data_IF_709749032649
#
_entry.id   IF_709749032649
#
_cell.length_a   1.000
_cell.length_b   1.000
_cell.length_c   1.000
_cell.angle_alpha   90.00
_cell.angle_beta   90.00
_cell.angle_gamma   90.00
#
_symmetry.space_group_name_H-M   'P 1'
#
loop_
_entity.id
_entity.type
_entity.pdbx_description
1 polymer ?
#
# COMPACT_ATOMS: atom_id res chain seq x y z
N UNK A 1 -2.20 -19.25 9.73
CA UNK A 1 -1.49 -17.85 9.24
C UNK A 1 -0.50 -18.14 8.23
N UNK A 2 -0.52 -17.16 7.40
CA UNK A 2 0.12 -16.98 5.97
C UNK A 2 2.25 -16.61 6.18
N UNK A 3 2.99 -16.58 5.11
CA UNK A 3 4.24 -16.97 5.26
C UNK A 3 4.88 -15.43 5.85
N UNK A 4 3.87 -14.16 5.91
CA UNK A 4 4.41 -13.52 6.22
C UNK A 4 4.20 -13.30 7.94
N UNK A 5 2.39 -13.74 8.40
CA UNK A 5 2.57 -13.28 9.51
C UNK A 5 2.96 -14.26 10.29
N UNK A 6 3.64 -15.43 10.21
CA UNK A 6 5.08 -16.51 10.53
C UNK A 6 5.78 -15.61 10.33
N UNK A 7 6.60 -15.08 10.02
CA UNK A 7 7.68 -14.32 9.76
C UNK A 7 7.84 -13.29 10.63
N UNK A 8 6.58 -12.55 10.52
CA UNK A 8 6.40 -11.17 11.53
C UNK A 8 6.67 -11.88 13.29
N UNK A 9 6.09 -12.79 13.57
CA UNK A 9 5.50 -13.79 14.84
C UNK A 9 6.64 -13.96 14.67
N UNK A 10 8.30 -14.52 14.20
CA UNK A 10 9.62 -14.96 14.34
C UNK A 10 10.16 -14.04 14.63
N UNK A 11 10.49 -12.86 13.36
CA UNK A 11 11.39 -12.03 13.86
C UNK A 11 10.81 -10.13 14.31
N UNK A 12 9.63 -10.23 14.36
CA UNK A 12 8.83 -8.97 14.22
C UNK A 12 8.71 -8.74 16.14
N UNK A 13 9.05 -7.52 16.03
CA UNK A 13 9.33 -6.89 17.53
C UNK A 13 8.07 -5.53 17.75
N UNK A 14 7.26 -6.38 19.02
CA UNK A 14 6.13 -5.32 19.32
C UNK A 14 6.97 -4.44 20.03
N UNK A 15 6.37 -2.94 19.97
CA UNK A 15 6.97 -1.84 20.79
C UNK A 15 5.90 -0.86 21.10
N UNK A 16 5.59 -0.58 22.73
CA UNK A 16 4.79 0.82 23.15
C UNK A 16 4.02 1.44 21.98
N UNK A 17 2.75 1.64 21.82
CA UNK A 17 2.50 3.02 20.71
C UNK A 17 2.27 2.29 19.65
N UNK A 18 1.63 1.19 19.28
CA UNK A 18 1.02 0.48 18.50
C UNK A 18 2.20 0.30 17.24
N UNK A 19 3.75 0.03 17.51
CA UNK A 19 4.51 0.11 16.75
C UNK A 19 5.08 -1.60 16.55
N UNK A 20 5.08 -1.58 15.35
CA UNK A 20 5.49 -2.99 14.73
C UNK A 20 6.32 -3.04 14.07
N UNK A 21 8.15 -3.46 14.96
CA UNK A 21 9.27 -3.28 14.15
C UNK A 21 10.00 -4.60 12.54
N UNK A 22 9.88 -4.22 12.33
CA UNK A 22 10.46 -5.67 11.30
C UNK A 22 11.55 -5.28 10.39
N UNK A 23 12.19 -4.42 11.24
CA UNK A 23 13.55 -4.25 10.57
C UNK A 23 14.37 -5.07 10.07
N UNK A 24 14.12 -5.96 10.24
CA UNK A 24 15.26 -7.47 10.08
C UNK A 24 14.63 -8.05 8.95
N UNK A 25 13.96 -7.81 8.48
CA UNK A 25 13.13 -8.37 7.10
C UNK A 25 12.64 -7.84 6.06
N UNK A 26 12.14 -6.43 6.28
CA UNK A 26 11.66 -5.56 5.56
C UNK A 26 12.08 -4.28 5.15
N UNK A 27 12.04 -3.26 6.37
CA UNK A 27 12.31 -2.21 6.25
C UNK A 27 13.58 -1.49 6.23
N UNK A 28 15.22 -1.99 6.77
CA UNK A 28 15.67 -1.72 7.07
C UNK A 28 16.92 -3.04 6.72
N UNK A 29 17.09 -3.84 6.78
CA UNK A 29 17.50 -5.09 6.07
C UNK A 29 15.69 -6.17 5.20
N UNK A 30 16.62 -6.81 3.92
CA UNK A 30 15.54 -7.18 3.28
C UNK A 30 15.73 -8.19 3.15
N UNK A 31 14.55 -9.30 3.48
CA UNK A 31 14.64 -10.69 2.57
C UNK A 31 14.22 -10.91 1.45
N UNK A 32 15.43 -11.10 0.65
CA UNK A 32 14.71 -11.28 -1.03
C UNK A 32 13.96 -12.53 -1.12
N UNK A 33 14.42 -13.56 -0.22
CA UNK A 33 13.03 -14.69 -0.76
C UNK A 33 11.94 -14.17 -0.17
N UNK A 34 11.65 -13.46 0.82
CA UNK A 34 10.54 -13.14 1.51
C UNK A 34 10.02 -12.28 0.81
N UNK A 35 10.53 -11.19 -0.12
CA UNK A 35 9.71 -10.18 -0.80
C UNK A 35 9.49 -10.60 -2.25
N UNK A 36 10.66 -12.13 -2.57
CA UNK A 36 9.80 -13.00 -4.05
C UNK A 36 8.11 -13.23 -3.94
N UNK A 37 8.16 -14.35 -2.46
CA UNK A 37 7.01 -14.93 -1.93
C UNK A 37 5.97 -13.57 -1.71
N UNK A 38 6.15 -12.58 -1.73
CA UNK A 38 5.16 -11.32 -1.62
C UNK A 38 4.74 -10.91 -3.19
N UNK A 39 5.79 -10.93 -3.73
CA UNK A 39 6.05 -10.87 -5.66
C UNK A 39 4.81 -11.47 -6.21
N UNK A 40 5.09 -12.64 -5.88
CA UNK A 40 4.27 -14.54 -6.45
C UNK A 40 2.81 -14.00 -5.79
N UNK A 41 2.65 -14.01 -4.45
CA UNK A 41 1.30 -13.73 -4.27
C UNK A 41 0.17 -12.60 -4.61
N UNK A 42 1.15 -11.37 -4.64
CA UNK A 42 0.37 -10.34 -5.58
C UNK A 42 0.18 -10.49 -6.99
N UNK A 43 1.09 -11.32 -7.67
CA UNK A 43 0.82 -11.24 -9.11
C UNK A 43 -0.14 -12.20 -9.56
N UNK A 44 -0.71 -13.47 -8.62
CA UNK A 44 -1.77 -14.53 -8.62
C UNK A 44 -2.79 -13.87 -8.03
N UNK A 45 -2.86 -12.59 -6.75
CA UNK A 45 -4.89 -11.67 -6.47
C UNK A 45 -4.91 -11.05 -7.87
N UNK A 46 -3.77 -10.21 -8.40
CA UNK A 46 -3.62 -9.29 -9.80
C UNK A 46 -4.18 -10.02 -10.47
N UNK A 47 -3.91 -11.22 -10.64
CA UNK A 47 -4.13 -11.93 -12.42
C UNK A 47 -4.70 -11.86 -13.36
N UNK A 48 -6.18 -11.25 -13.08
CA UNK A 48 -6.75 -10.72 -13.81
C UNK A 48 -7.28 -9.27 -14.49
N UNK A 49 -6.19 -8.73 -13.57
CA UNK A 49 -5.45 -6.96 -13.93
C UNK A 49 -4.81 -7.00 -15.08
N UNK A 50 -5.20 -5.97 -15.76
CA UNK A 50 -4.12 -5.68 -17.10
C UNK A 50 -2.69 -4.73 -16.85
N UNK A 51 -2.55 -4.85 -15.40
CA UNK A 51 -1.30 -4.45 -14.77
C UNK A 51 0.02 -4.36 -15.48
N UNK A 52 0.29 -3.05 -16.20
CA UNK A 52 1.86 -2.42 -16.87
C UNK A 52 2.51 -1.84 -16.09
N UNK A 53 2.47 -1.34 -15.17
CA UNK A 53 3.22 -0.36 -14.33
C UNK A 53 3.10 -1.21 -12.86
N UNK A 54 3.80 -0.93 -12.03
CA UNK A 54 3.80 -0.46 -10.60
C UNK A 54 4.35 0.87 -10.04
N UNK A 55 3.48 1.23 -9.16
CA UNK A 55 3.67 2.69 -8.95
C UNK A 55 3.79 2.53 -7.37
N UNK A 56 5.16 2.55 -6.41
CA UNK A 56 5.36 2.76 -5.04
C UNK A 56 5.74 4.41 -4.60
N UNK A 57 6.15 4.22 -3.54
CA UNK A 57 6.83 5.37 -2.42
C UNK A 57 8.02 4.94 -1.79
N UNK A 58 8.86 6.05 -1.97
CA UNK A 58 10.40 5.97 -1.18
C UNK A 58 10.09 5.72 0.46
N UNK A 59 11.25 4.49 0.83
CA UNK A 59 11.96 4.63 0.33
C UNK A 59 11.47 2.49 0.84
N UNK A 60 10.92 1.93 1.76
CA UNK A 60 10.27 0.69 1.75
C UNK A 60 10.10 -0.16 1.06
N UNK A 61 8.52 0.74 0.40
CA UNK A 61 7.80 0.27 -0.63
C UNK A 61 8.63 -0.67 -2.17
N UNK A 62 10.57 0.81 -2.17
CA UNK A 62 10.75 0.35 -3.29
C UNK A 62 11.40 -1.21 -3.73
N UNK A 63 11.91 -1.76 -2.54
CA UNK A 63 12.17 -3.49 -2.31
C UNK A 63 11.32 -4.33 -3.02
N UNK A 64 10.12 -3.66 -2.55
CA UNK A 64 8.78 -4.88 -2.32
C UNK A 64 8.70 -4.81 -3.70
N UNK A 65 8.27 -3.45 -4.68
CA UNK A 65 7.59 -3.05 -5.90
C UNK A 65 8.65 -3.88 -6.76
N UNK A 66 10.33 -3.74 -7.02
CA UNK A 66 11.13 -4.33 -7.31
C UNK A 66 11.27 -5.31 -7.85
N UNK A 67 10.91 -6.63 -6.85
CA UNK A 67 10.92 -7.82 -6.72
C UNK A 67 9.37 -7.89 -7.39
N UNK A 68 7.92 -7.87 -7.02
CA UNK A 68 6.66 -8.12 -7.25
C UNK A 68 7.23 -7.86 -9.10
N UNK A 69 7.47 -6.45 -9.12
CA UNK A 69 8.15 -6.26 -10.70
C UNK A 69 8.25 -7.30 -11.82
N UNK A 70 9.44 -8.27 -11.35
CA UNK A 70 9.89 -9.83 -11.85
C UNK A 70 8.57 -10.60 -12.34
N UNK A 71 7.54 -10.60 -11.77
CA UNK A 71 6.88 -11.38 -11.26
C UNK A 71 5.34 -11.19 -12.54
N UNK A 72 5.33 -9.52 -12.54
CA UNK A 72 4.42 -8.95 -13.26
C UNK A 72 5.06 -8.61 -14.83
N UNK A 73 6.07 -8.63 -15.02
CA UNK A 73 6.98 -8.11 -16.22
C UNK A 73 6.72 -6.53 -16.58
N UNK A 74 6.90 -5.35 -15.72
CA UNK A 74 6.25 -4.44 -15.80
C UNK A 74 7.40 -3.57 -15.30
N UNK A 75 7.86 -2.19 -15.66
CA UNK A 75 8.33 -1.09 -14.92
C UNK A 75 7.82 -0.95 -13.49
N UNK A 76 9.06 -0.24 -12.66
CA UNK A 76 8.40 0.53 -11.54
C UNK A 76 8.75 2.10 -11.61
N UNK A 77 7.69 2.76 -11.12
CA UNK A 77 8.00 4.00 -11.03
C UNK A 77 7.62 4.46 -9.14
N UNK A 78 8.54 4.93 -8.37
CA UNK A 78 8.69 5.31 -6.89
C UNK A 78 8.41 6.80 -7.26
N UNK A 79 7.59 7.30 -6.09
CA UNK A 79 7.53 8.95 -5.60
C UNK A 79 8.11 9.05 -4.90
N UNK A 80 8.65 10.41 -4.86
CA UNK A 80 9.11 10.94 -3.66
C UNK A 80 8.84 11.97 -2.87
N UNK A 81 9.27 11.77 -1.64
CA UNK A 81 8.69 12.63 -0.46
C UNK A 81 9.26 13.92 -0.38
N UNK A 82 10.12 14.41 -0.94
CA UNK A 82 10.80 16.06 -1.37
C UNK A 82 11.09 15.78 -2.72
N UNK A 83 11.06 17.67 -3.20
CA UNK A 83 12.10 18.00 -4.09
C UNK A 83 13.21 17.55 -4.12
N UNK A 84 13.84 16.91 -4.94
CA UNK A 84 15.53 17.05 -5.06
C UNK A 84 15.74 18.28 -5.98
N UNK A 85 16.94 19.31 -6.21
CA UNK A 85 17.48 20.10 -6.94
C UNK A 85 17.66 19.77 -8.18
N UNK A 86 17.46 18.34 -8.46
CA UNK A 86 18.17 17.45 -9.79
C UNK A 86 16.96 17.01 -10.08
N UNK A 87 15.57 17.11 -10.04
CA UNK A 87 14.32 16.86 -10.05
C UNK A 87 13.65 17.76 -11.49
N UNK A 88 14.29 17.81 -13.31
CA UNK A 88 14.25 18.23 -14.12
C UNK A 88 12.61 18.49 -14.80
N UNK A 89 11.62 18.75 -15.43
CA UNK A 89 10.55 19.06 -15.82
C UNK A 89 9.44 18.62 -15.30
N UNK A 90 8.25 18.68 -16.24
CA UNK A 90 6.92 18.70 -14.93
C UNK A 90 6.27 17.41 -14.12
N UNK A 91 5.65 18.05 -13.16
CA UNK A 91 5.58 16.68 -11.96
C UNK A 91 3.47 16.39 -11.99
N UNK A 92 3.92 15.33 -11.37
CA UNK A 92 2.81 15.89 -10.48
C UNK A 92 3.26 15.16 -9.01
N UNK A 93 2.11 15.83 -7.82
CA UNK A 93 2.00 16.42 -6.93
C UNK A 93 0.61 16.01 -6.00
N UNK A 94 1.02 15.31 -4.73
CA UNK A 94 -0.26 15.68 -4.39
C UNK A 94 0.31 15.83 -2.87
N UNK A 95 -0.48 16.29 -1.94
CA UNK A 95 -0.22 16.85 -0.78
C UNK A 95 -1.42 15.59 0.37
N UNK A 96 0.11 15.29 1.30
CA UNK A 96 -0.43 13.90 1.96
C UNK A 96 -0.20 15.00 3.31
N UNK A 97 -1.43 14.96 3.92
CA UNK A 97 -1.53 15.32 5.46
C UNK A 97 -1.09 14.05 6.31
N UNK A 98 -0.11 15.00 7.56
CA UNK A 98 0.18 13.61 8.64
C UNK A 98 -0.58 14.44 9.59
N UNK A 99 -1.69 13.31 10.12
CA UNK A 99 -2.55 13.54 11.12
C UNK A 99 -1.83 13.99 12.72
N UNK A 100 -0.09 13.38 13.11
CA UNK A 100 0.81 13.05 13.90
C UNK A 100 1.50 14.83 14.25
N UNK A 101 1.96 15.21 12.96
CA UNK A 101 2.88 16.05 12.77
C UNK A 101 1.96 17.32 11.94
N UNK A 102 1.06 17.64 11.57
CA UNK A 102 0.02 18.88 11.11
C UNK A 102 1.18 19.44 10.11
N UNK A 103 2.06 17.85 9.48
CA UNK A 103 3.13 18.86 8.73
C UNK A 103 2.51 18.21 7.06
N UNK A 104 2.12 18.63 6.32
CA UNK A 104 1.64 18.88 4.74
C UNK A 104 2.86 18.27 4.07
N UNK A 105 2.76 17.03 3.60
CA UNK A 105 4.22 16.40 2.75
C UNK A 105 3.88 16.50 1.54
N UNK A 106 5.17 16.65 0.60
CA UNK A 106 4.09 15.90 -0.69
C UNK A 106 4.81 14.85 -1.41
N UNK A 107 4.05 14.37 -2.08
CA UNK A 107 4.84 13.11 -2.95
C UNK A 107 4.62 13.47 -4.25
N UNK A 108 5.52 13.18 -5.00
CA UNK A 108 5.93 13.75 -6.28
C UNK A 108 6.72 12.59 -7.14
N UNK A 109 6.04 12.81 -8.59
CA UNK A 109 6.12 11.25 -9.39
C UNK A 109 6.31 12.58 -10.79
N UNK A 110 7.33 12.45 -11.61
CA UNK A 110 7.56 12.75 -12.89
C UNK A 110 6.25 12.40 -14.05
N UNK A 111 5.63 13.43 -14.82
CA UNK A 111 4.69 13.11 -15.70
C UNK A 111 5.41 12.26 -17.05
N UNK A 112 6.79 11.97 -17.27
CA UNK A 112 7.06 11.59 -17.91
C UNK A 112 6.65 9.57 -18.06
N UNK A 113 6.83 9.43 -16.59
CA UNK A 113 6.77 8.16 -16.20
C UNK A 113 5.38 7.85 -15.71
N UNK A 114 4.28 8.73 -16.10
CA UNK A 114 2.73 8.46 -15.91
C UNK A 114 2.00 8.62 -16.90
N UNK A 115 1.02 7.99 -17.71
CA UNK A 115 0.48 8.50 -18.90
C UNK A 115 -0.72 7.86 -18.67
N UNK A 116 -1.93 8.02 -19.68
CA UNK A 116 -3.03 7.82 -19.30
C UNK A 116 -3.56 6.48 -19.59
N UNK A 117 -2.89 5.91 -20.44
CA UNK A 117 -2.45 4.01 -21.07
C UNK A 117 -2.00 3.45 -19.99
N UNK A 118 -1.77 3.90 -18.67
CA UNK A 118 -1.02 3.21 -17.63
C UNK A 118 -2.68 2.57 -16.82
N UNK A 119 -2.10 1.11 -16.42
CA UNK A 119 -2.82 0.03 -15.45
C UNK A 119 -1.90 -0.04 -14.33
N UNK A 120 -2.32 0.31 -13.40
CA UNK A 120 -1.29 0.55 -12.42
C UNK A 120 -1.45 -0.10 -11.12
N UNK A 121 -0.69 -1.07 -10.64
CA UNK A 121 -0.93 -1.91 -9.40
C UNK A 121 0.19 -0.72 -8.10
N UNK A 122 -0.39 -0.13 -7.29
CA UNK A 122 0.38 0.36 -6.22
C UNK A 122 0.63 -0.48 -4.87
N UNK A 123 2.26 -0.73 -4.64
CA UNK A 123 2.77 -1.51 -3.96
C UNK A 123 2.80 -0.84 -2.28
N UNK A 124 3.11 -0.77 -1.13
CA UNK A 124 3.34 -0.44 -0.16
C UNK A 124 3.70 -1.07 0.76
N UNK A 125 4.77 -0.88 1.75
CA UNK A 125 5.45 -2.08 2.96
C UNK A 125 3.98 -1.57 3.78
N UNK A 126 3.85 -0.60 4.43
CA UNK A 126 2.30 -0.49 5.56
C UNK A 126 1.48 0.26 5.17
N UNK A 127 -0.16 0.14 5.85
CA UNK A 127 -1.38 0.69 5.32
C UNK A 127 -1.32 0.91 6.95
N UNK A 128 -1.43 2.33 7.38
CA UNK A 128 -2.10 2.81 8.69
C UNK A 128 -2.90 3.69 8.36
N UNK A 129 -2.98 4.88 8.44
CA UNK A 129 -3.93 6.08 8.03
C UNK A 129 -4.51 6.12 6.69
N UNK A 130 -3.28 5.31 5.74
CA UNK A 130 -3.79 5.47 4.61
C UNK A 130 -3.79 6.99 3.37
N UNK A 131 -2.69 7.99 4.51
CA UNK A 131 -2.58 9.06 3.40
C UNK A 131 -1.67 8.88 2.48
N UNK A 132 -0.58 8.53 2.71
CA UNK A 132 0.73 8.42 1.62
C UNK A 132 0.10 7.44 -0.07
N UNK A 133 -0.95 6.57 0.71
CA UNK A 133 -1.62 5.92 -0.66
C UNK A 133 -2.78 6.34 -0.87
N UNK A 134 -3.56 7.51 -0.30
CA UNK A 134 -4.48 8.56 -1.04
C UNK A 134 -3.80 9.56 -2.02
N UNK A 135 -2.59 9.83 -1.71
CA UNK A 135 -1.48 10.60 -2.69
C UNK A 135 -1.19 9.92 -3.70
N UNK A 136 -0.78 8.69 -3.59
CA UNK A 136 -0.62 7.95 -5.07
C UNK A 136 -2.19 7.58 -5.37
N UNK A 137 -2.78 7.46 -5.23
CA UNK A 137 -3.83 7.09 -6.07
C UNK A 137 -4.36 8.68 -6.89
N UNK A 138 -4.06 10.01 -6.45
CA UNK A 138 -4.33 10.93 -6.28
C UNK A 138 -3.68 11.12 -7.87
N UNK A 139 -2.26 11.26 -7.72
CA UNK A 139 -1.43 11.06 -8.71
C UNK A 139 -1.58 10.72 -10.05
N UNK A 140 -2.22 8.98 -9.50
CA UNK A 140 -2.63 8.17 -11.01
C UNK A 140 -3.64 8.42 -11.95
N UNK A 141 -4.83 9.33 -10.64
CA UNK A 141 -5.51 10.01 -11.24
C UNK A 141 -5.37 11.20 -11.82
N UNK A 142 -4.20 11.93 -11.63
CA UNK A 142 -4.06 13.32 -12.02
C UNK A 142 -2.91 12.98 -13.32
N UNK A 143 -2.69 12.00 -13.41
CA UNK A 143 -2.31 11.42 -15.08
C UNK A 143 -3.04 10.62 -15.76
N UNK A 144 -4.49 10.36 -15.59
CA UNK A 144 -5.22 10.14 -16.54
C UNK A 144 -5.28 8.33 -16.63
N UNK A 145 -4.66 8.37 -15.75
CA UNK A 145 -4.41 6.15 -15.57
C UNK A 145 -5.56 5.81 -14.96
N UNK A 146 -5.26 4.71 -14.79
CA UNK A 146 -5.99 3.72 -13.98
C UNK A 146 -5.18 3.21 -12.76
N UNK A 147 -6.12 3.21 -11.61
CA UNK A 147 -5.40 2.29 -10.35
C UNK A 147 -5.98 0.54 -10.57
N UNK A 148 -5.34 0.08 -10.92
CA UNK A 148 -6.24 -1.36 -11.19
C UNK A 148 -6.22 -2.40 -9.45
N UNK A 149 -5.10 -2.16 -8.76
CA UNK A 149 -5.32 -2.15 -7.17
C UNK A 149 -4.33 -2.28 -6.56
N UNK A 150 -4.21 -2.53 -5.56
CA UNK A 150 -3.26 -1.55 -4.08
C UNK A 150 -3.07 -3.13 -3.31
N UNK A 151 -1.71 -3.21 -2.96
CA UNK A 151 -0.87 -4.39 -2.91
C UNK A 151 0.14 -3.71 -1.36
N UNK A 152 -0.52 -4.59 -0.23
CA UNK A 152 0.16 -3.70 1.04
C UNK A 152 0.79 -5.31 1.74
N UNK A 153 2.19 -5.16 2.04
CA UNK A 153 2.54 -6.31 2.99
C UNK A 153 1.63 -5.83 4.45
N UNK A 154 1.96 -5.54 5.19
CA UNK A 154 1.66 -4.98 6.31
C UNK A 154 0.28 -3.77 6.44
N UNK A 155 -0.56 -3.98 7.44
CA UNK A 155 -1.85 -3.62 6.91
C UNK A 155 -2.16 -3.19 8.61
N UNK A 156 -2.50 -2.52 8.93
CA UNK A 156 -2.66 -2.32 10.69
C UNK A 156 -4.06 -1.61 10.85
N UNK A 157 -5.00 -3.25 10.65
CA UNK A 157 -6.84 -3.37 10.32
C UNK A 157 -7.39 -2.51 11.70
N UNK A 158 -6.72 -2.50 12.85
CA UNK A 158 -7.07 -1.16 13.94
C UNK A 158 -6.89 0.38 13.23
N UNK A 159 -6.55 0.90 12.45
CA UNK A 159 -6.76 1.68 11.84
C UNK A 159 -7.96 2.02 10.67
N UNK A 160 -7.59 3.31 10.39
CA UNK A 160 -8.79 3.65 9.16
C UNK A 160 -8.34 3.57 8.03
N UNK A 161 -7.37 3.25 7.28
CA UNK A 161 -6.56 3.41 6.25
C UNK A 161 -7.00 2.37 5.28
N UNK A 162 -7.25 1.17 5.82
CA UNK A 162 -8.07 -0.21 4.74
C UNK A 162 -8.91 0.26 4.48
N UNK A 163 -10.13 0.78 5.70
CA UNK A 163 -11.32 0.51 5.49
C UNK A 163 -11.50 1.52 4.92
N UNK A 164 -10.75 3.06 4.43
CA UNK A 164 -11.22 4.24 3.33
C UNK A 164 -10.65 3.70 1.54
N UNK A 165 -9.54 2.90 1.85
CA UNK A 165 -9.28 2.39 0.63
C UNK A 165 -10.68 1.49 0.33
N UNK A 166 -11.29 0.63 0.83
CA UNK A 166 -12.14 -0.47 0.34
C UNK A 166 -13.25 0.78 0.13
N UNK A 167 -13.57 1.69 0.77
CA UNK A 167 -14.39 1.98 0.59
C UNK A 167 -15.02 3.03 -0.41
N UNK A 168 -13.97 3.41 -0.82
CA UNK A 168 -13.44 4.41 -2.31
C UNK A 168 -13.49 3.19 -3.73
N UNK A 169 -13.65 2.09 -3.17
CA UNK A 169 -13.95 0.88 -4.86
C UNK A 169 -12.81 0.60 -4.75
N UNK A 170 -11.23 0.86 -4.51
CA UNK A 170 -10.31 -0.16 -4.86
C UNK A 170 -10.22 -1.41 -4.24
N UNK A 171 -9.85 -2.58 -5.07
CA UNK A 171 -9.30 -3.94 -4.18
C UNK A 171 -7.94 -3.41 -3.93
N UNK A 172 -7.74 -3.83 -2.72
CA UNK A 172 -6.84 -4.00 -1.72
C UNK A 172 -6.45 -5.48 -1.05
N UNK A 173 -5.73 -5.35 -1.78
CA UNK A 173 -5.12 -7.06 -0.99
C UNK A 173 -3.68 -6.74 0.01
N UNK A 174 -3.48 -6.89 1.22
CA UNK A 174 -3.08 -6.96 2.29
C UNK A 174 -2.78 -7.87 2.56
N UNK A 175 -1.41 -8.35 2.63
CA UNK A 175 -1.15 -9.49 2.67
C UNK A 175 -1.08 -10.55 4.82
N UNK A 176 -0.52 -9.20 5.53
CA UNK A 176 -0.85 -9.40 6.61
C UNK A 176 -1.71 -8.50 7.43
N UNK A 177 -2.82 -8.63 7.95
CA UNK A 177 -3.52 -7.77 8.68
C UNK A 177 -3.52 -7.82 10.37
N UNK A 178 -3.15 -7.04 10.95
CA UNK A 178 -3.00 -6.75 12.02
C UNK A 178 -4.11 -6.29 12.90
N UNK A 179 -4.73 -6.94 13.61
CA UNK A 179 -6.26 -6.48 14.33
C UNK A 179 -5.67 -6.02 16.04
N UNK A 180 -4.35 -6.31 16.43
CA UNK A 180 -4.45 -6.20 17.52
C UNK A 180 -2.36 -6.49 18.07
N UNK A 181 -2.21 -6.08 18.84
CA UNK A 181 -0.50 -6.14 19.55
C UNK A 181 -0.63 -5.80 20.90
N UNK A 182 0.11 -6.77 21.62
CA UNK A 182 -0.20 -6.45 23.18
C UNK A 182 1.93 -6.34 23.03
N UNK A 183 2.27 -4.93 23.65
CA UNK A 183 3.74 -4.42 23.57
C UNK A 183 4.30 -5.26 24.97
N UNK A 184 3.32 -5.59 25.90
CA UNK A 184 3.95 -6.59 27.47
C UNK A 184 4.40 -8.12 26.73
N UNK A 185 3.64 -8.73 26.24
CA UNK A 185 3.58 -10.19 26.16
C UNK A 185 4.27 -10.04 24.49
N UNK A 186 4.64 -9.28 24.03
CA UNK A 186 5.36 -9.41 22.48
C UNK A 186 4.59 -9.89 21.46
N UNK A 187 2.96 -9.76 21.81
CA UNK A 187 2.52 -10.39 20.74
C UNK A 187 1.47 -9.77 19.47
N UNK A 188 1.07 -10.57 18.22
CA UNK A 188 0.25 -9.78 17.57
C UNK A 188 -0.61 -10.71 16.92
N UNK A 189 -2.19 -10.24 17.22
CA UNK A 189 -3.13 -10.38 16.64
C UNK A 189 -3.17 -9.78 15.33
N UNK A 190 -4.01 -10.98 14.24
CA UNK A 190 -3.74 -10.66 12.80
C UNK A 190 -5.36 -11.21 12.76
N UNK A 191 -5.90 -10.84 11.93
CA UNK A 191 -7.35 -10.77 11.11
C UNK A 191 -7.30 -12.02 10.64
N UNK A 192 -8.38 -13.00 10.81
CA UNK A 192 -8.19 -14.60 10.22
C UNK A 192 -8.65 -14.38 8.60
N UNK A 193 -8.10 -15.24 8.09
CA UNK A 193 -8.30 -15.49 6.60
C UNK A 193 -9.28 -15.47 5.84
N UNK A 194 -10.43 -15.96 6.88
CA UNK A 194 -11.81 -15.62 6.43
C UNK A 194 -12.72 -14.29 6.08
N UNK A 195 -11.98 -13.88 7.62
CA UNK A 195 -12.62 -12.13 7.50
C UNK A 195 -11.85 -11.62 6.22
N UNK A 196 -10.72 -11.84 6.07
CA UNK A 196 -10.43 -11.36 4.37
C UNK A 196 -10.55 -11.46 3.19
N UNK A 197 -11.24 -12.63 3.64
CA UNK A 197 -12.16 -13.35 2.05
C UNK A 197 -13.51 -12.40 2.10
N UNK A 198 -13.98 -11.94 3.21
CA UNK A 198 -15.17 -11.37 3.40
C UNK A 198 -15.43 -9.63 2.95
N UNK A 199 -14.15 -9.42 3.63
CA UNK A 199 -13.97 -7.95 3.44
C UNK A 199 -13.31 -7.46 1.57
N UNK A 200 -13.03 -8.26 1.02
CA UNK A 200 -12.56 -8.30 -0.49
C UNK A 200 -13.56 -8.80 -1.26
N UNK A 201 -14.91 -8.78 -0.90
CA UNK A 201 -16.17 -9.02 -1.35
C UNK A 201 -16.41 -7.43 -2.14
N UNK A 202 -16.96 -7.17 -3.33
CA UNK A 202 -17.42 -5.88 -3.64
C UNK A 202 -18.85 -5.49 -2.68
N UNK A 203 -18.54 -4.47 -1.99
CA UNK A 203 -19.68 -3.57 -0.80
C UNK A 203 -20.94 -3.58 -2.30
N UNK A 204 -21.74 -4.84 -2.24
CA UNK A 204 -23.37 -4.42 -2.42
C UNK A 204 -24.01 -4.34 -1.70
N UNK A 205 -24.35 -3.08 -1.74
CA UNK A 205 -25.44 -2.39 -1.34
C UNK A 205 -24.84 -1.15 0.14
N UNK A 206 -24.64 -0.07 -0.45
CA UNK A 206 -25.27 0.96 0.50
C UNK A 206 -25.79 1.95 -0.50
N UNK A 207 -27.19 2.22 -1.06
CA UNK A 207 -28.09 3.07 -1.47
C UNK A 207 -28.25 4.04 -0.93
N UNK A 208 -27.60 4.74 0.23
CA UNK A 208 -27.66 5.29 1.15
C UNK A 208 -26.67 6.42 1.33
N UNK A 209 -25.96 6.64 0.36
CA UNK A 209 -24.42 7.60 0.57
C UNK A 209 -24.46 8.26 -0.83
N UNK A 210 -25.66 8.05 -2.19
CA UNK A 210 -25.62 8.86 -3.00
C UNK A 210 -26.24 9.84 -2.83
N UNK A 211 -27.02 10.67 -2.04
CA UNK A 211 -27.71 11.55 -2.28
C UNK A 211 -27.61 12.76 -1.38
N UNK A 212 -26.21 13.06 -0.90
CA UNK A 212 -25.63 13.88 0.04
C UNK A 212 -24.48 14.44 -0.75
N UNK A 213 -24.83 15.28 -2.27
CA UNK A 213 -23.85 15.94 -2.21
C UNK A 213 -24.59 16.67 -4.10
N UNK A 214 -25.81 17.46 -3.23
CA UNK A 214 -26.34 18.33 -4.27
C UNK A 214 -27.37 19.17 -3.46
N UNK A 215 -26.92 20.11 -2.66
CA UNK A 215 -27.44 21.44 -2.23
C UNK A 215 -26.08 22.31 -1.74
#
# INVERSE_FOLDING_TARGET
MNFLEERIVKDGVVKEGNVLKVDSFLNHQMDIKLLDQMGAEFKRRFAKKPINKILTIEASGIGIACVAAQHFDVPVVFAKKSQSINLDGEMYVAEVESFTHKCRNHVIVSQKFLTPEDHVLIIDDFLANGCALQGLIQIVQSAGATVEGIGIAIEKGFQSGGRIIRNLGFQLESLAIVDGMDAAAGTVTFRSQEEQKEAEQPAEKCEQCRSATLD
#
